data_IF_947636664886
#
_entry.id   IF_947636664886
#
_cell.length_a   1.000
_cell.length_b   1.000
_cell.length_c   1.000
_cell.angle_alpha   90.00
_cell.angle_beta   90.00
_cell.angle_gamma   90.00
#
_symmetry.space_group_name_H-M   'P 1'
#
loop_
_entity.id
_entity.type
_entity.pdbx_description
1 polymer ?
#
# COMPACT_ATOMS: atom_id res chain seq x y z
N UNK A 1 10.59 11.67 4.52
CA UNK A 1 10.26 12.52 5.63
C UNK A 1 11.35 12.94 6.59
N UNK A 2 12.47 13.32 6.33
CA UNK A 2 13.29 13.76 7.47
C UNK A 2 13.10 14.38 8.38
N UNK A 3 13.63 13.86 9.40
CA UNK A 3 13.38 14.97 10.50
C UNK A 3 14.76 15.14 11.36
N UNK A 4 14.86 15.62 12.50
CA UNK A 4 16.22 16.43 13.11
C UNK A 4 16.88 17.74 12.88
N UNK A 5 17.76 17.66 13.18
CA UNK A 5 18.90 19.04 13.42
C UNK A 5 17.93 19.76 11.97
N UNK A 6 17.81 20.92 11.92
CA UNK A 6 17.22 21.93 10.78
C UNK A 6 18.94 22.40 9.73
N UNK A 7 19.71 22.66 10.17
CA UNK A 7 20.87 22.97 9.67
C UNK A 7 21.09 21.87 8.79
N UNK A 8 21.24 20.11 9.33
CA UNK A 8 21.81 19.00 8.45
C UNK A 8 20.44 18.58 7.53
N UNK A 9 19.73 19.06 8.05
CA UNK A 9 18.46 19.01 7.00
C UNK A 9 18.73 19.79 5.24
N UNK A 10 19.08 21.55 5.71
CA UNK A 10 19.36 22.32 4.66
C UNK A 10 20.19 21.72 4.06
N UNK A 11 21.69 21.35 4.32
CA UNK A 11 22.68 20.71 3.69
C UNK A 11 22.43 19.76 2.70
N UNK A 12 21.12 18.79 3.09
CA UNK A 12 20.95 17.01 2.22
C UNK A 12 19.62 17.56 1.56
N UNK A 13 19.10 18.82 1.45
CA UNK A 13 18.07 19.04 1.32
C UNK A 13 18.25 19.28 -0.98
N UNK A 14 18.89 19.63 -1.20
CA UNK A 14 18.90 19.71 -2.45
C UNK A 14 18.82 18.13 -2.50
N UNK A 15 19.82 17.42 -2.77
CA UNK A 15 19.95 16.03 -3.15
C UNK A 15 18.42 15.29 -2.40
N UNK A 16 17.47 15.33 -1.87
CA UNK A 16 16.54 14.61 -1.32
C UNK A 16 15.59 14.89 -2.19
N UNK A 17 15.12 16.72 -2.49
CA UNK A 17 14.21 16.70 -3.51
C UNK A 17 14.53 16.73 -4.83
N UNK A 18 15.63 16.07 -5.10
CA UNK A 18 15.84 15.91 -6.49
C UNK A 18 15.93 14.12 -6.65
N UNK A 19 15.82 13.39 -5.76
CA UNK A 19 15.68 12.40 -6.05
C UNK A 19 14.17 12.21 -5.40
N UNK A 20 13.14 12.68 -4.95
CA UNK A 20 11.99 12.66 -4.08
C UNK A 20 10.82 12.41 -5.38
N UNK A 21 9.71 11.60 -5.34
CA UNK A 21 8.92 11.74 -6.27
C UNK A 21 8.21 13.07 -6.67
N UNK A 22 7.67 13.14 -7.44
CA UNK A 22 7.36 15.31 -7.71
C UNK A 22 5.32 14.56 -8.05
N UNK A 23 5.13 15.56 -7.27
CA UNK A 23 3.55 15.53 -7.25
C UNK A 23 3.27 16.19 -8.20
N UNK A 24 1.65 15.77 -8.68
CA UNK A 24 0.99 16.88 -9.57
C UNK A 24 1.40 17.94 -9.61
N UNK A 25 0.81 19.13 -8.22
CA UNK A 25 1.74 20.34 -8.34
C UNK A 25 2.86 20.57 -8.44
N UNK A 26 3.28 19.66 -8.70
CA UNK A 26 5.07 20.13 -9.36
C UNK A 26 6.13 20.00 -7.89
N UNK A 27 5.44 20.00 -6.74
CA UNK A 27 6.29 19.69 -5.41
C UNK A 27 6.88 18.47 -4.79
N UNK A 28 8.18 18.40 -4.74
CA UNK A 28 8.60 17.20 -4.44
C UNK A 28 8.17 17.00 -3.16
N UNK A 29 7.85 15.45 -3.05
CA UNK A 29 7.13 14.11 -1.76
C UNK A 29 8.21 14.07 -0.65
N UNK A 30 8.89 15.61 -0.35
CA UNK A 30 9.80 15.61 0.79
C UNK A 30 9.72 16.89 1.34
N UNK A 31 9.59 17.10 2.87
CA UNK A 31 9.72 18.41 3.26
C UNK A 31 10.46 17.38 4.56
N UNK A 32 10.89 19.21 5.84
CA UNK A 32 11.28 18.83 6.96
C UNK A 32 10.19 19.13 7.89
N UNK A 33 10.06 17.97 8.54
CA UNK A 33 8.90 17.21 9.64
C UNK A 33 9.43 17.71 10.91
N UNK A 34 10.49 17.83 11.37
CA UNK A 34 10.71 18.73 12.31
C UNK A 34 11.68 18.06 13.42
N UNK A 35 11.80 18.56 14.78
CA UNK A 35 13.37 18.00 15.44
C UNK A 35 13.01 15.91 15.54
N UNK A 36 14.43 16.09 15.82
CA UNK A 36 14.72 14.81 16.55
C UNK A 36 14.03 13.57 15.78
N UNK A 37 13.15 12.65 16.14
CA UNK A 37 12.77 11.62 15.90
C UNK A 37 11.38 12.32 15.13
N UNK A 38 11.42 12.70 14.49
CA UNK A 38 9.88 13.15 13.85
C UNK A 38 9.32 13.08 12.83
N UNK A 39 10.21 12.81 11.79
CA UNK A 39 10.32 11.93 10.30
C UNK A 39 10.13 10.48 10.63
N UNK A 40 11.07 9.70 11.75
CA UNK A 40 10.43 8.59 11.59
C UNK A 40 9.03 7.77 12.08
N UNK A 41 8.58 9.24 13.45
CA UNK A 41 7.52 9.19 13.66
C UNK A 41 6.47 9.28 12.28
N UNK A 42 6.46 10.00 11.81
CA UNK A 42 5.18 9.85 10.48
C UNK A 42 5.38 8.80 9.51
N UNK A 43 6.74 8.41 9.07
CA UNK A 43 7.19 7.21 8.63
C UNK A 43 6.39 5.91 9.34
N UNK A 44 6.76 5.51 10.95
CA UNK A 44 5.69 4.34 11.46
C UNK A 44 4.21 4.57 11.15
N UNK A 45 3.81 6.23 11.27
CA UNK A 45 1.89 6.28 11.20
C UNK A 45 1.68 5.97 9.48
N UNK A 46 2.76 6.67 8.74
CA UNK A 46 2.07 5.82 6.98
C UNK A 46 2.08 4.73 7.47
N UNK A 47 3.12 4.21 7.89
CA UNK A 47 3.08 1.85 7.76
C UNK A 47 1.75 1.69 8.39
N UNK A 48 1.23 2.19 9.47
CA UNK A 48 0.23 2.37 10.15
C UNK A 48 -1.16 2.28 9.39
N UNK A 49 -0.81 3.51 8.60
CA UNK A 49 -2.20 3.90 7.37
C UNK A 49 -2.36 2.80 6.46
N UNK A 50 -1.05 2.27 5.94
CA UNK A 50 -0.95 1.41 4.85
C UNK A 50 -1.74 -0.10 5.31
N UNK A 51 -0.81 -0.32 6.99
CA UNK A 51 -1.88 -1.34 7.28
C UNK A 51 -3.46 -1.55 7.15
N UNK A 52 -3.93 -0.23 7.69
CA UNK A 52 -5.52 -0.24 7.78
C UNK A 52 -6.00 -0.14 6.46
N UNK A 53 -5.63 0.50 5.51
CA UNK A 53 -6.17 0.12 3.87
C UNK A 53 -6.05 -0.82 3.73
N UNK A 54 -4.88 -2.02 3.67
CA UNK A 54 -4.79 -3.11 3.17
C UNK A 54 -6.19 -3.86 4.00
N UNK A 55 -6.47 -3.82 5.14
CA UNK A 55 -7.43 -4.66 5.87
C UNK A 55 -8.79 -3.87 5.29
N UNK A 56 -8.65 -2.87 5.18
CA UNK A 56 -10.06 -2.72 4.80
C UNK A 56 -10.12 -3.40 3.43
N UNK A 57 -9.44 -2.65 2.12
CA UNK A 57 -9.45 -3.77 0.89
C UNK A 57 -9.90 -5.09 0.97
N UNK A 58 -9.15 -6.11 2.14
CA UNK A 58 -9.06 -7.44 2.37
C UNK A 58 -10.34 -7.58 2.75
N UNK A 59 -10.87 -6.78 3.71
CA UNK A 59 -12.44 -7.02 4.12
C UNK A 59 -13.52 -6.71 3.23
N UNK A 60 -13.07 -5.75 2.12
CA UNK A 60 -14.06 -5.47 1.23
C UNK A 60 -14.18 -6.78 -0.14
N UNK A 61 -13.07 -7.23 -0.39
CA UNK A 61 -12.67 -8.29 -0.87
C UNK A 61 -13.26 -9.70 -0.77
N UNK A 62 -13.21 -9.63 0.80
CA UNK A 62 -13.72 -11.23 1.45
C UNK A 62 -15.50 -11.26 1.36
N UNK A 63 -15.90 -10.05 1.68
CA UNK A 63 -17.02 -9.50 1.51
C UNK A 63 -17.74 -10.14 -0.07
N UNK A 64 -17.08 -8.98 -1.22
CA UNK A 64 -17.16 -9.69 -2.60
C UNK A 64 -17.18 -11.15 -2.73
N UNK A 65 -16.15 -11.54 -3.02
CA UNK A 65 -15.95 -13.00 -2.50
C UNK A 65 -17.12 -14.19 -2.43
N UNK A 66 -17.02 -14.25 -1.00
CA UNK A 66 -18.05 -15.24 -0.25
C UNK A 66 -18.88 -14.60 0.19
N UNK A 67 -19.37 -13.13 -0.08
CA UNK A 67 -21.07 -13.23 0.54
C UNK A 67 -21.82 -13.48 -1.10
N UNK A 68 -20.72 -12.82 -2.00
CA UNK A 68 -21.71 -11.84 -3.03
C UNK A 68 -21.08 -13.16 -4.50
N UNK A 69 -20.33 -13.76 -3.64
CA UNK A 69 -19.83 -15.03 -4.67
C UNK A 69 -19.35 -14.41 -6.24
N UNK A 70 -18.68 -13.42 -6.08
CA UNK A 70 -17.50 -12.89 -7.34
C UNK A 70 -17.10 -13.96 -7.85
N UNK A 71 -16.82 -14.06 -9.08
CA UNK A 71 -15.42 -14.31 -9.97
C UNK A 71 -14.24 -13.19 -9.77
N UNK A 72 -12.94 -13.82 -9.56
CA UNK A 72 -11.93 -12.65 -9.41
C UNK A 72 -12.09 -12.16 -11.10
N UNK A 73 -12.17 -11.89 -11.75
CA UNK A 73 -12.68 -11.30 -12.95
C UNK A 73 -13.47 -9.96 -12.78
N UNK A 74 -14.56 -10.82 -12.43
CA UNK A 74 -15.36 -9.60 -11.60
C UNK A 74 -14.64 -8.47 -10.66
N UNK A 75 -14.23 -9.10 -9.62
CA UNK A 75 -13.49 -8.45 -8.78
C UNK A 75 -12.27 -7.44 -9.55
N UNK A 76 -11.81 -7.89 -10.37
CA UNK A 76 -11.17 -7.27 -10.76
C UNK A 76 -11.29 -6.08 -11.51
N UNK A 77 -12.68 -6.44 -12.56
CA UNK A 77 -13.47 -5.25 -13.19
C UNK A 77 -14.22 -4.67 -11.63
N UNK A 78 -14.68 -4.95 -11.04
CA UNK A 78 -15.00 -3.87 -9.63
C UNK A 78 -14.37 -3.19 -9.47
N UNK A 79 -12.59 -3.41 -8.84
CA UNK A 79 -11.86 -2.44 -8.30
C UNK A 79 -11.31 -1.61 -9.36
N UNK A 80 -11.18 -1.80 -10.74
CA UNK A 80 -10.90 -1.27 -11.95
C UNK A 80 -11.63 0.35 -11.68
N UNK A 81 -13.34 -0.13 -11.44
CA UNK A 81 -14.11 0.95 -11.71
C UNK A 81 -13.98 1.77 -10.16
N UNK A 82 -13.65 1.14 -9.24
CA UNK A 82 -13.35 2.39 -8.05
C UNK A 82 -12.07 2.59 -8.04
N UNK A 83 -11.14 2.39 -9.03
CA UNK A 83 -9.62 3.38 -9.23
C UNK A 83 -9.98 4.38 -9.92
N UNK A 84 -11.51 4.66 -10.53
CA UNK A 84 -11.31 5.56 -11.52
C UNK A 84 -12.32 6.17 -10.79
N UNK A 85 -12.52 6.06 -9.74
CA UNK A 85 -13.30 6.80 -8.73
C UNK A 85 -12.80 7.43 -7.93
N UNK A 86 -13.29 7.97 -6.35
CA UNK A 86 -12.67 8.41 -5.05
C UNK A 86 -12.23 7.58 -4.80
N UNK A 87 -11.91 6.40 -4.77
CA UNK A 87 -11.00 5.16 -3.89
C UNK A 87 -9.45 5.41 -5.39
N UNK A 88 -9.21 6.37 -6.22
CA UNK A 88 -8.02 6.09 -7.03
C UNK A 88 -6.81 6.06 -6.27
N UNK A 89 -6.17 4.87 -6.02
CA UNK A 89 -5.02 4.96 -5.38
C UNK A 89 -3.88 3.52 -5.76
N UNK A 90 -2.92 3.93 -5.14
CA UNK A 90 -1.97 2.54 -5.56
C UNK A 90 -2.31 1.63 -4.84
N UNK A 91 -2.44 1.07 -3.97
CA UNK A 91 -2.99 0.19 -3.10
C UNK A 91 -4.74 -0.78 -3.98
N UNK A 92 -5.67 0.14 -4.45
CA UNK A 92 -6.39 -0.42 -5.38
C UNK A 92 -5.95 -1.03 -6.92
N UNK A 93 -5.26 0.22 -7.28
CA UNK A 93 -4.53 -0.39 -8.59
C UNK A 93 -3.47 -1.66 -8.57
N UNK A 94 -2.90 -2.13 -7.83
CA UNK A 94 -2.60 -3.02 -7.96
C UNK A 94 -3.43 -4.43 -7.06
N UNK A 95 -4.55 -3.81 -6.48
CA UNK A 95 -5.20 -5.42 -6.13
C UNK A 95 -6.06 -5.78 -7.36
N UNK A 96 -6.93 -4.81 -8.20
CA UNK A 96 -7.53 -5.43 -9.53
C UNK A 96 -6.18 -5.96 -10.23
N UNK A 97 -4.88 -5.69 -10.46
CA UNK A 97 -4.22 -6.40 -11.33
C UNK A 97 -3.94 -7.58 -10.54
N UNK A 98 -3.68 -7.98 -8.98
CA UNK A 98 -3.56 -9.24 -8.04
C UNK A 98 -4.91 -10.01 -8.62
N UNK A 99 -6.00 -9.69 -8.74
CA UNK A 99 -7.24 -10.39 -8.98
C UNK A 99 -7.32 -11.65 -10.71
N UNK A 100 -6.44 -11.27 -11.47
CA UNK A 100 -6.03 -10.96 -12.83
C UNK A 100 -4.89 -12.03 -12.85
N UNK A 101 -3.66 -12.21 -11.97
CA UNK A 101 -2.81 -12.82 -12.02
C UNK A 101 -2.81 -14.22 -11.91
N UNK A 102 -1.95 -14.97 -12.83
CA UNK A 102 -2.22 -16.60 -12.98
C UNK A 102 -0.87 -16.96 -12.42
N UNK A 103 -0.80 -18.23 -11.84
CA UNK A 103 0.09 -19.41 -11.52
C UNK A 103 0.57 -19.75 -12.94
N UNK A 104 1.65 -20.80 -13.09
CA UNK A 104 2.17 -21.39 -14.51
C UNK A 104 1.13 -22.58 -14.47
N UNK A 105 0.03 -22.84 -13.58
CA UNK A 105 -0.56 -24.21 -13.74
C UNK A 105 -1.59 -23.72 -14.58
N UNK A 106 -2.36 -21.87 -14.43
CA UNK A 106 -2.98 -21.07 -14.92
C UNK A 106 -4.20 -21.01 -13.87
N UNK A 107 -3.97 -21.55 -12.54
CA UNK A 107 -4.93 -20.84 -11.41
C UNK A 107 -4.79 -19.43 -11.17
N UNK A 108 -5.61 -18.78 -10.42
CA UNK A 108 -5.40 -17.33 -9.85
C UNK A 108 -4.82 -17.38 -8.64
N UNK A 109 -3.96 -16.72 -8.70
CA UNK A 109 -2.33 -16.81 -7.72
C UNK A 109 -3.61 -16.15 -6.15
N UNK A 110 -4.13 -15.41 -6.36
CA UNK A 110 -5.18 -15.38 -5.09
C UNK A 110 -5.58 -16.04 -4.43
N UNK A 111 -6.37 -17.30 -5.15
CA UNK A 111 -6.67 -18.22 -4.44
C UNK A 111 -5.26 -19.35 -3.98
N UNK A 112 -4.58 -19.61 -4.49
CA UNK A 112 -3.14 -20.42 -4.15
C UNK A 112 -2.19 -19.52 -3.04
N UNK A 113 -2.52 -18.27 -2.83
CA UNK A 113 -1.50 -18.09 -1.26
C UNK A 113 -1.86 -18.33 -0.89
N UNK A 114 -1.45 -19.28 0.76
CA UNK A 114 -1.06 -18.90 2.12
C UNK A 114 -1.45 -18.01 2.72
N UNK A 115 -3.04 -17.93 3.47
CA UNK A 115 -3.58 -16.29 4.25
C UNK A 115 -2.99 -16.27 5.65
N UNK A 116 -1.57 -16.54 5.82
CA UNK A 116 -1.33 -15.80 6.80
C UNK A 116 -0.14 -14.60 6.10
N UNK A 117 -0.39 -13.81 6.56
CA UNK A 117 0.37 -12.91 6.72
C UNK A 117 1.30 -12.01 7.58
N UNK A 118 2.72 -12.24 7.21
CA UNK A 118 3.39 -11.45 7.81
C UNK A 118 3.82 -10.30 8.06
N UNK A 119 4.16 -9.65 9.27
CA UNK A 119 4.26 -8.41 9.50
C UNK A 119 6.17 -7.89 10.06
N UNK A 120 6.73 -7.05 9.80
CA UNK A 120 7.86 -6.72 10.22
C UNK A 120 8.14 -6.23 11.62
N UNK A 121 6.90 -5.62 12.31
CA UNK A 121 6.76 -5.40 13.29
C UNK A 121 5.61 -5.63 14.23
N UNK A 122 5.79 -6.38 15.08
CA UNK A 122 4.77 -7.14 16.03
C UNK A 122 3.32 -5.83 16.07
N UNK A 123 2.17 -6.58 15.25
CA UNK A 123 0.84 -5.72 15.51
C UNK A 123 0.50 -6.91 15.77
N UNK A 124 0.05 -6.74 17.50
CA UNK A 124 -1.08 -7.73 17.96
C UNK A 124 -2.30 -7.77 16.94
N UNK A 125 -3.04 -8.90 16.24
CA UNK A 125 -3.88 -8.95 15.29
C UNK A 125 -3.53 -10.31 14.25
N UNK A 126 -4.66 -11.09 13.59
CA UNK A 126 -4.75 -11.84 12.82
C UNK A 126 -4.81 -10.98 11.36
N UNK A 127 -3.72 -10.69 10.86
CA UNK A 127 -3.21 -9.92 9.51
C UNK A 127 -3.83 -10.46 8.43
N UNK A 128 -4.84 -10.73 7.57
CA UNK A 128 -5.11 -11.28 6.41
C UNK A 128 -5.49 -10.65 5.43
N UNK A 129 -4.29 -9.99 4.82
CA UNK A 129 -3.46 -9.36 3.62
C UNK A 129 -2.43 -9.87 2.94
N UNK A 130 -2.10 -10.68 2.99
CA UNK A 130 -0.45 -10.79 2.72
C UNK A 130 -0.57 -10.89 0.96
N UNK A 131 -1.67 -10.97 0.46
CA UNK A 131 -1.63 -10.94 -1.12
C UNK A 131 -1.14 -9.57 -1.54
N UNK A 132 -1.79 -8.26 -0.96
CA UNK A 132 -1.56 -7.15 -0.96
C UNK A 132 -0.09 -6.92 -0.94
N UNK A 133 0.43 -7.09 0.83
CA UNK A 133 1.83 -7.19 0.85
C UNK A 133 3.00 -7.40 0.09
N UNK A 134 2.49 -8.17 -0.59
CA UNK A 134 3.95 -9.26 -1.35
C UNK A 134 4.46 -9.02 -2.02
N UNK A 135 3.60 -7.99 -3.25
CA UNK A 135 3.83 -7.26 -4.40
C UNK A 135 4.64 -5.59 -3.99
N UNK A 136 4.34 -5.24 -2.51
CA UNK A 136 5.14 -3.95 -2.26
C UNK A 136 6.19 -4.12 -1.49
N UNK A 137 7.23 -5.24 -1.82
CA UNK A 137 8.34 -5.69 -1.26
C UNK A 137 9.40 -5.93 -2.23
N UNK A 138 8.60 -5.39 -3.14
CA UNK A 138 9.66 -5.94 -4.63
C UNK A 138 9.66 -4.26 -5.60
#
# INVERSE_FOLDING_TARGET
>A
MPGGQKEAYELVAPILKQIAAVAEDGEPCVTYIGADGAGHYVKMVHNGIEYGDMQLIAEAYALLKGGLALSNEELAQTFTEWNEGELSSYLIDITKDIFTKKDEEGKYLVDVILDEAATKVPVSGPARAHWISANLCL
#
